data_IF_574857274604
#
_entry.id   IF_574857274604
#
_cell.length_a   1.000
_cell.length_b   1.000
_cell.length_c   1.000
_cell.angle_alpha   90.00
_cell.angle_beta   90.00
_cell.angle_gamma   90.00
#
_symmetry.space_group_name_H-M   'P 1'
#
loop_
_entity.id
_entity.type
_entity.pdbx_description
1 polymer ?
#
# COMPACT_ATOMS: atom_id res chain seq x y z
N UNK A 1 8.39 8.63 26.43
CA UNK A 1 8.69 9.29 25.41
C UNK A 1 9.03 10.65 25.71
N UNK A 2 9.78 11.62 26.07
CA UNK A 2 10.09 12.90 26.89
C UNK A 2 9.19 13.55 25.19
N UNK A 3 8.70 14.73 25.49
CA UNK A 3 7.67 16.04 24.92
C UNK A 3 8.87 16.30 24.28
N UNK A 4 9.24 16.61 23.03
CA UNK A 4 9.67 17.48 22.20
C UNK A 4 9.21 18.99 22.01
N UNK A 5 9.68 19.94 22.50
CA UNK A 5 8.85 21.39 22.20
C UNK A 5 9.81 22.22 21.04
N UNK A 6 9.28 22.07 20.06
CA UNK A 6 9.98 22.93 18.94
C UNK A 6 9.97 24.35 19.37
N UNK A 7 10.67 24.94 18.34
CA UNK A 7 10.85 26.99 18.88
C UNK A 7 9.34 27.59 18.19
N UNK A 8 8.52 26.86 17.50
CA UNK A 8 7.34 27.49 17.13
C UNK A 8 6.21 27.18 18.13
N UNK A 9 6.68 26.25 19.32
CA UNK A 9 6.24 26.24 20.70
C UNK A 9 5.09 25.01 20.94
N UNK A 10 5.17 24.78 19.15
CA UNK A 10 4.49 22.86 19.14
C UNK A 10 5.19 21.56 19.84
N UNK A 11 4.09 21.60 20.78
CA UNK A 11 4.94 19.87 21.47
C UNK A 11 4.63 19.01 20.75
N UNK A 12 5.47 18.00 20.69
CA UNK A 12 5.57 16.86 19.80
C UNK A 12 5.46 15.68 20.61
N UNK A 13 4.59 14.78 20.83
CA UNK A 13 3.84 13.90 21.27
C UNK A 13 4.91 12.71 20.02
N UNK A 14 4.90 12.61 18.96
CA UNK A 14 5.23 11.56 17.69
C UNK A 14 6.71 11.73 17.28
N UNK A 15 7.11 11.44 16.36
CA UNK A 15 8.39 11.23 15.94
C UNK A 15 9.30 12.64 15.42
N UNK A 16 10.02 13.08 15.80
CA UNK A 16 10.50 13.89 15.67
C UNK A 16 11.11 14.27 13.87
N UNK A 17 10.44 15.38 13.36
CA UNK A 17 10.07 15.93 12.12
C UNK A 17 11.68 15.52 10.95
N UNK A 18 12.91 16.00 11.83
CA UNK A 18 13.98 15.52 11.27
C UNK A 18 14.44 14.10 11.20
N UNK A 19 13.86 13.45 12.03
CA UNK A 19 14.09 11.68 12.24
C UNK A 19 13.37 11.04 11.34
N UNK A 20 11.93 11.60 11.10
CA UNK A 20 10.77 11.62 10.30
C UNK A 20 11.72 11.08 8.45
N UNK A 21 12.01 13.00 8.49
CA UNK A 21 12.61 12.80 6.90
C UNK A 21 13.80 11.92 6.92
N UNK A 22 15.14 11.47 7.92
CA UNK A 22 15.79 10.75 7.57
C UNK A 22 15.14 8.98 7.19
N UNK A 23 13.96 8.76 8.43
CA UNK A 23 13.38 7.33 7.88
C UNK A 23 12.83 7.45 6.44
N UNK A 24 12.54 8.67 5.97
CA UNK A 24 12.23 8.88 4.53
C UNK A 24 13.51 8.77 3.95
N UNK A 25 13.98 9.13 4.08
CA UNK A 25 15.73 9.16 3.40
C UNK A 25 16.08 7.93 3.13
N UNK A 26 16.00 6.77 4.06
CA UNK A 26 16.59 5.21 4.23
C UNK A 26 15.38 4.39 3.19
N UNK A 27 14.16 4.52 3.31
CA UNK A 27 13.35 3.35 2.83
C UNK A 27 12.75 3.84 1.53
N UNK A 28 12.98 5.31 0.45
CA UNK A 28 12.93 5.82 -0.07
C UNK A 28 14.26 6.81 -0.95
N UNK A 29 15.41 6.65 -0.93
CA UNK A 29 16.67 7.20 -1.15
C UNK A 29 16.09 8.21 -2.65
N UNK A 30 15.62 7.43 -3.65
CA UNK A 30 15.07 7.68 -4.45
C UNK A 30 14.60 9.46 -4.93
N UNK A 31 13.61 9.40 -3.90
CA UNK A 31 12.62 10.60 -3.93
C UNK A 31 13.72 11.89 -4.02
N UNK A 32 14.75 11.62 -2.83
CA UNK A 32 16.18 12.84 -2.80
C UNK A 32 16.90 12.70 -3.66
N UNK A 33 17.05 11.58 -4.55
CA UNK A 33 17.77 11.78 -5.78
C UNK A 33 17.40 12.20 -7.34
N UNK A 34 15.76 13.01 -7.14
CA UNK A 34 15.63 13.34 -8.17
C UNK A 34 15.30 12.13 -9.20
N UNK A 35 15.32 11.30 -8.69
CA UNK A 35 14.33 10.33 -9.52
C UNK A 35 12.97 10.80 -9.89
N UNK A 36 11.99 10.79 -8.66
CA UNK A 36 10.81 11.57 -9.16
C UNK A 36 10.42 12.65 -9.43
N UNK A 37 9.80 12.60 -10.82
CA UNK A 37 9.03 14.21 -10.99
C UNK A 37 8.17 14.64 -9.94
N UNK A 38 8.43 15.76 -9.23
CA UNK A 38 7.89 16.19 -8.24
C UNK A 38 7.21 17.76 -8.44
N UNK A 39 6.96 18.05 -10.00
CA UNK A 39 6.05 18.89 -10.37
C UNK A 39 4.70 19.23 -10.39
N UNK A 40 4.02 19.85 -10.64
CA UNK A 40 2.29 20.17 -10.44
C UNK A 40 1.85 19.24 -8.81
N UNK A 41 0.59 20.41 -9.50
CA UNK A 41 -0.14 20.13 -7.66
C UNK A 41 -0.32 18.92 -7.41
N UNK A 42 -0.44 18.14 -7.78
CA UNK A 42 -0.88 16.31 -7.69
C UNK A 42 0.45 15.52 -6.47
N UNK A 43 1.59 16.44 -7.10
CA UNK A 43 2.96 15.85 -6.68
C UNK A 43 3.52 16.49 -5.56
N UNK A 44 3.06 18.10 -5.36
CA UNK A 44 3.29 18.66 -4.51
C UNK A 44 3.71 18.32 -3.20
N UNK A 45 3.50 17.17 -2.49
CA UNK A 45 3.38 16.42 -1.45
C UNK A 45 5.20 15.35 -1.55
N UNK A 46 5.30 15.68 -2.56
CA UNK A 46 6.55 15.16 -2.80
C UNK A 46 7.67 16.03 -2.64
N UNK A 47 7.44 17.43 -3.54
CA UNK A 47 8.37 18.46 -3.39
C UNK A 47 8.57 19.13 -1.76
N UNK A 48 7.57 18.89 -1.16
CA UNK A 48 7.44 19.09 0.41
C UNK A 48 8.22 18.82 0.95
N UNK A 49 8.75 17.42 1.02
CA UNK A 49 9.39 16.58 1.48
C UNK A 49 11.17 16.46 1.42
N UNK A 50 11.48 17.20 -0.13
CA UNK A 50 12.59 17.65 -0.89
C UNK A 50 13.01 18.73 -0.25
N UNK A 51 11.86 19.86 -0.13
CA UNK A 51 12.11 21.23 0.40
C UNK A 51 12.77 21.00 1.59
N UNK A 52 11.82 20.21 2.61
CA UNK A 52 12.57 20.28 3.67
C UNK A 52 13.50 19.68 4.02
N UNK A 53 14.19 18.21 3.33
CA UNK A 53 15.33 17.81 3.30
C UNK A 53 16.45 19.05 2.99
N UNK A 54 16.31 19.86 2.20
CA UNK A 54 17.14 20.50 1.69
C UNK A 54 17.16 21.80 3.07
N UNK A 55 16.12 21.94 3.53
CA UNK A 55 16.07 23.17 4.36
C UNK A 55 15.48 22.60 6.13
N UNK A 56 16.46 21.83 6.57
CA UNK A 56 16.03 21.35 7.87
C UNK A 56 15.63 22.41 8.89
N UNK A 57 16.61 23.58 8.99
CA UNK A 57 16.67 24.90 10.08
C UNK A 57 15.04 25.05 9.86
N UNK A 58 14.16 24.80 8.96
CA UNK A 58 12.88 25.44 8.73
C UNK A 58 12.14 24.52 9.85
N UNK A 59 12.65 23.31 10.08
CA UNK A 59 11.81 22.10 10.51
C UNK A 59 11.25 22.73 12.48
N UNK A 60 12.56 23.77 12.53
CA UNK A 60 12.10 24.07 13.90
C UNK A 60 11.23 25.43 14.24
N UNK A 61 10.52 25.40 13.41
CA UNK A 61 9.29 26.68 13.22
C UNK A 61 7.98 26.32 12.93
N UNK A 62 7.66 24.79 12.45
CA UNK A 62 6.60 24.45 11.88
C UNK A 62 5.51 24.42 13.11
N UNK A 63 3.97 24.19 12.97
CA UNK A 63 3.10 24.41 13.92
C UNK A 63 2.50 23.45 13.13
N UNK A 64 1.44 23.00 14.19
CA UNK A 64 0.45 21.45 14.27
C UNK A 64 0.04 21.14 13.04
N UNK A 65 -0.05 21.70 12.03
CA UNK A 65 -0.86 22.00 10.60
C UNK A 65 0.26 21.22 9.92
N UNK A 66 1.48 21.71 9.74
CA UNK A 66 2.82 21.98 8.77
C UNK A 66 3.44 20.78 9.43
N UNK A 67 3.17 20.08 10.73
CA UNK A 67 3.39 18.82 10.86
C UNK A 67 2.97 17.52 10.70
N UNK A 68 1.66 17.93 10.80
CA UNK A 68 0.75 16.78 9.93
C UNK A 68 0.89 17.18 8.47
N UNK A 69 1.13 17.76 7.68
CA UNK A 69 1.33 17.59 6.17
C UNK A 69 2.21 16.66 6.40
N UNK A 70 3.87 17.04 7.04
CA UNK A 70 4.89 16.49 6.91
C UNK A 70 4.82 15.16 6.65
N UNK A 71 3.94 14.37 7.75
CA UNK A 71 3.96 13.54 8.11
C UNK A 71 2.90 12.76 7.15
N UNK A 72 1.73 13.41 6.32
CA UNK A 72 1.32 13.19 5.16
C UNK A 72 1.91 12.82 4.14
N UNK A 73 2.72 13.67 3.95
CA UNK A 73 3.16 13.40 2.66
C UNK A 73 4.52 12.10 2.79
N UNK A 74 5.10 12.67 3.90
CA UNK A 74 6.22 11.15 4.26
C UNK A 74 5.35 9.79 4.19
N UNK A 75 4.06 9.83 4.88
CA UNK A 75 3.11 8.39 4.81
C UNK A 75 3.00 8.23 3.29
N UNK A 76 2.14 9.01 2.51
CA UNK A 76 2.19 8.57 0.89
C UNK A 76 3.08 8.48 0.07
N UNK A 77 4.53 9.21 0.46
CA UNK A 77 5.44 8.53 -0.35
C UNK A 77 5.88 7.54 0.11
N UNK A 78 5.86 6.53 0.85
CA UNK A 78 6.60 5.66 1.59
C UNK A 78 5.50 4.73 1.87
N UNK A 79 3.97 4.50 1.91
CA UNK A 79 3.02 3.78 2.12
C UNK A 79 3.61 2.04 1.31
N UNK A 80 4.11 2.64 0.24
CA UNK A 80 4.62 1.70 -0.76
C UNK A 80 5.35 0.77 -1.13
N UNK A 81 6.39 1.24 -0.07
CA UNK A 81 8.11 0.49 0.23
C UNK A 81 7.98 -0.39 1.10
N UNK A 82 9.50 -1.17 1.27
CA UNK A 82 9.30 -2.51 2.01
C UNK A 82 9.24 -2.02 3.65
N UNK A 83 9.80 -0.98 4.36
CA UNK A 83 9.48 0.17 5.14
C UNK A 83 9.12 1.12 5.39
N UNK A 84 8.25 1.47 5.36
CA UNK A 84 7.32 2.38 5.37
C UNK A 84 7.66 3.30 6.63
N UNK A 85 7.12 4.12 6.66
CA UNK A 85 7.56 5.63 7.83
C UNK A 85 6.32 5.06 9.01
N UNK A 86 6.66 4.99 10.30
CA UNK A 86 5.96 4.97 11.06
C UNK A 86 5.23 6.17 11.86
N UNK A 87 4.17 6.54 11.15
CA UNK A 87 3.46 7.84 11.51
C UNK A 87 2.19 7.75 11.17
N UNK A 88 1.06 6.53 10.64
CA UNK A 88 0.17 5.98 10.56
C UNK A 88 -1.04 6.51 11.76
N UNK A 89 -0.16 5.84 13.09
CA UNK A 89 -1.35 6.38 14.48
C UNK A 89 -0.95 8.29 14.77
N UNK A 90 -0.35 8.71 14.33
CA UNK A 90 0.06 10.09 14.55
C UNK A 90 -1.44 10.43 13.36
N UNK A 91 -1.41 10.53 12.25
CA UNK A 91 -2.17 10.88 11.31
C UNK A 91 -3.91 10.49 11.21
N UNK A 92 -3.86 8.99 11.31
CA UNK A 92 -4.86 8.80 11.70
C UNK A 92 -5.74 8.76 13.03
N UNK A 93 -5.05 9.33 14.44
CA UNK A 93 -5.87 9.70 15.66
C UNK A 93 -4.78 10.30 16.43
N UNK A 94 -3.28 10.42 16.69
CA UNK A 94 -2.77 11.48 17.64
C UNK A 94 -3.10 12.97 17.54
N UNK A 95 -2.57 13.06 16.37
CA UNK A 95 -2.87 14.97 16.09
C UNK A 95 -3.75 14.84 15.87
N UNK A 96 -4.97 14.76 15.65
CA UNK A 96 -6.21 15.01 15.91
C UNK A 96 -7.02 15.40 17.34
N UNK A 97 -6.31 14.71 17.66
CA UNK A 97 -6.24 14.45 19.73
C UNK A 97 -5.42 15.67 20.19
N UNK A 98 -4.26 16.26 19.80
CA UNK A 98 -3.64 17.05 19.96
C UNK A 98 -4.34 18.47 20.88
N UNK A 99 -3.69 18.55 21.70
CA UNK A 99 -4.19 19.51 22.28
C UNK A 99 -4.65 21.36 22.02
N UNK A 100 -3.83 21.50 21.07
CA UNK A 100 -3.96 22.74 19.78
C UNK A 100 -4.83 22.22 18.84
N UNK A 101 -5.69 21.19 18.71
CA UNK A 101 -5.90 20.53 17.60
C UNK A 101 -7.62 22.19 17.06
N UNK A 102 -7.69 22.60 18.19
CA UNK A 102 -8.86 23.44 17.48
C UNK A 102 -8.49 24.37 16.69
N UNK A 103 -7.38 24.60 17.09
CA UNK A 103 -6.43 26.05 15.26
C UNK A 103 -6.42 25.58 14.37
N UNK A 104 -6.68 24.21 14.12
CA UNK A 104 -5.53 23.34 12.95
C UNK A 104 -6.72 22.67 12.36
N UNK A 105 -7.87 22.11 13.04
CA UNK A 105 -8.84 21.17 12.61
C UNK A 105 -8.88 21.08 11.52
N UNK A 106 -9.18 22.69 10.46
CA UNK A 106 -10.01 23.18 9.39
C UNK A 106 -9.04 22.95 8.72
N UNK A 107 -7.79 23.42 9.19
CA UNK A 107 -6.70 23.08 7.58
C UNK A 107 -6.33 21.91 7.15
N UNK A 108 -6.30 21.24 9.14
CA UNK A 108 -5.95 19.48 8.58
C UNK A 108 -6.77 18.28 7.91
N UNK A 109 -8.50 18.89 8.30
CA UNK A 109 -9.00 17.85 7.50
C UNK A 109 -8.94 18.34 6.16
N UNK A 110 -9.03 19.56 5.66
CA UNK A 110 -8.82 20.08 3.90
C UNK A 110 -7.73 19.51 3.40
N UNK A 111 -6.68 19.59 4.07
CA UNK A 111 -5.67 19.10 3.46
C UNK A 111 -5.61 17.31 3.44
N UNK A 112 -6.50 16.89 3.98
CA UNK A 112 -6.65 15.31 4.12
C UNK A 112 -7.48 14.86 2.99
N UNK A 113 -8.58 15.94 2.22
CA UNK A 113 -9.81 15.70 1.38
C UNK A 113 -9.08 16.08 0.02
N UNK A 114 -7.64 17.23 0.22
CA UNK A 114 -6.63 17.36 -1.14
C UNK A 114 -5.91 16.22 -1.09
N UNK A 115 -5.55 15.52 -0.02
CA UNK A 115 -4.42 14.35 -0.55
C UNK A 115 -4.99 13.54 -1.35
N UNK A 116 -6.66 13.11 -1.56
CA UNK A 116 -7.41 12.80 -2.27
C UNK A 116 -7.07 12.36 -3.73
N UNK A 117 -6.35 13.29 -4.23
CA UNK A 117 -5.97 14.00 -5.60
C UNK A 117 -4.59 13.22 -5.68
N UNK A 118 -4.03 13.03 -4.90
CA UNK A 118 -2.36 13.21 -4.81
C UNK A 118 -1.51 12.14 -5.72
N UNK A 119 -0.74 12.27 -6.67
CA UNK A 119 -0.66 11.25 -7.29
C UNK A 119 0.81 10.59 -6.76
N UNK A 120 -0.17 9.37 -6.64
CA UNK A 120 1.12 8.32 -5.96
C UNK A 120 1.78 7.15 -6.93
N UNK A 121 1.48 7.44 -8.44
CA UNK A 121 1.55 6.41 -9.55
C UNK A 121 3.05 6.05 -9.42
N UNK A 122 4.25 6.93 -8.89
CA UNK A 122 5.35 6.77 -8.31
C UNK A 122 6.30 6.48 -8.14
N UNK A 123 5.37 6.34 -6.63
CA UNK A 123 5.48 5.77 -5.25
C UNK A 123 4.70 4.26 -5.11
N UNK A 124 4.24 3.40 -5.91
CA UNK A 124 3.69 2.46 -5.69
C UNK A 124 3.54 1.42 -6.73
N UNK A 125 3.96 0.28 -6.47
CA UNK A 125 3.79 -0.81 -7.83
C UNK A 125 2.31 -1.86 -7.15
N UNK A 126 1.91 -1.58 -5.97
CA UNK A 126 0.79 -2.01 -5.54
C UNK A 126 -0.89 -1.64 -6.31
N UNK A 127 -1.16 -1.56 -7.38
CA UNK A 127 -2.09 -1.16 -7.87
C UNK A 127 -2.52 -2.51 -9.29
N UNK A 128 -4.16 -2.41 -8.90
CA UNK A 128 -4.67 -2.65 -10.48
C UNK A 128 -5.43 -1.70 -11.36
N UNK A 129 -4.87 -1.76 -12.50
CA UNK A 129 -6.35 -0.86 -13.51
C UNK A 129 -6.86 -1.56 -14.41
N UNK A 130 -8.05 -0.71 -14.63
CA UNK A 130 -9.28 -1.12 -15.34
C UNK A 130 -8.93 -0.35 -16.80
N UNK A 131 -9.35 -1.36 -17.75
CA UNK A 131 -8.79 -0.87 -18.95
C UNK A 131 -10.03 -0.29 -19.87
N UNK A 132 -11.28 -0.30 -19.63
CA UNK A 132 -12.39 -0.25 -19.97
C UNK A 132 -11.90 1.42 -19.78
N UNK A 133 -12.31 1.73 -18.46
CA UNK A 133 -12.22 3.13 -17.71
C UNK A 133 -11.00 4.13 -17.50
N UNK A 134 -9.91 3.19 -17.51
CA UNK A 134 -8.56 3.70 -16.94
C UNK A 134 -8.53 4.21 -15.70
N UNK A 135 -9.47 3.87 -14.75
CA UNK A 135 -9.27 3.75 -13.47
C UNK A 135 -8.30 3.01 -12.70
N UNK A 136 -7.86 3.57 -11.63
CA UNK A 136 -6.55 2.83 -10.67
C UNK A 136 -7.25 2.62 -9.57
N UNK A 137 -6.87 1.58 -9.23
CA UNK A 137 -6.79 1.39 -7.59
C UNK A 137 -5.66 0.57 -7.07
N UNK A 138 -5.17 0.95 -5.99
CA UNK A 138 -4.20 1.14 -5.12
C UNK A 138 -4.09 0.64 -3.33
N UNK A 139 -3.37 0.17 -2.91
CA UNK A 139 -3.27 0.17 -1.01
C UNK A 139 -3.38 1.65 -0.53
N UNK A 140 -2.93 2.82 -1.50
CA UNK A 140 -2.93 4.12 -0.83
C UNK A 140 -4.33 4.89 -0.99
N UNK A 141 -5.71 4.32 -1.28
CA UNK A 141 -6.77 4.43 -0.72
C UNK A 141 -6.94 4.14 0.22
N UNK A 142 -6.41 2.83 0.63
CA UNK A 142 -6.29 2.34 2.01
C UNK A 142 -6.15 3.29 3.15
N UNK A 143 -4.47 3.67 2.92
CA UNK A 143 -4.10 4.83 3.94
C UNK A 143 -4.45 5.87 3.96
N UNK A 144 -5.23 6.37 2.64
CA UNK A 144 -6.16 7.49 2.97
C UNK A 144 -7.01 7.66 3.29
N UNK A 145 -8.01 6.72 3.26
CA UNK A 145 -9.67 6.36 4.05
C UNK A 145 -9.36 5.78 5.55
N UNK A 146 -8.14 5.62 6.19
CA UNK A 146 -7.95 4.87 7.55
C UNK A 146 -7.68 7.07 7.98
N UNK A 147 -6.89 7.61 7.11
CA UNK A 147 -6.47 9.28 7.79
C UNK A 147 -8.04 10.07 7.58
N UNK A 148 -8.61 9.98 6.46
CA UNK A 148 -10.32 10.49 6.20
C UNK A 148 -10.79 10.39 7.40
N UNK A 149 -11.34 8.73 7.94
CA UNK A 149 -12.15 8.80 9.18
C UNK A 149 -11.82 9.34 9.82
N UNK A 150 -10.66 9.43 10.36
CA UNK A 150 -9.92 9.77 11.66
C UNK A 150 -10.16 11.20 11.32
N UNK A 151 -10.14 12.45 10.74
CA UNK A 151 -10.50 13.28 10.36
C UNK A 151 -11.89 13.29 10.54
N UNK A 152 -12.63 13.14 10.26
CA UNK A 152 -14.68 12.52 10.20
C UNK A 152 -14.67 12.92 11.72
N UNK A 153 -14.18 12.04 12.62
CA UNK A 153 -14.73 11.40 14.00
C UNK A 153 -14.23 12.94 14.75
N UNK A 154 -12.57 13.64 14.45
CA UNK A 154 -12.20 14.29 14.94
C UNK A 154 -12.97 15.70 14.85
N UNK A 155 -13.75 15.83 13.95
CA UNK A 155 -14.67 17.21 13.35
C UNK A 155 -15.90 16.78 14.29
N UNK A 156 -16.35 15.57 14.05
CA UNK A 156 -17.99 15.46 14.76
C UNK A 156 -17.69 15.52 16.46
N UNK A 157 -16.45 15.23 16.76
CA UNK A 157 -16.62 15.59 18.44
C UNK A 157 -16.04 17.01 18.71
N UNK A 158 -15.63 17.75 17.55
CA UNK A 158 -14.93 19.34 17.58
C UNK A 158 -15.97 20.04 16.82
N UNK A 159 -17.58 18.96 16.83
CA UNK A 159 -18.71 19.96 16.79
C UNK A 159 -18.48 20.81 15.01
N UNK A 160 -17.33 20.22 14.34
CA UNK A 160 -17.61 21.10 12.90
C UNK A 160 -18.31 20.11 11.80
N UNK A 161 -19.36 20.32 12.03
CA UNK A 161 -20.72 19.45 11.33
C UNK A 161 -20.43 19.48 9.57
N UNK A 162 -20.20 20.89 9.00
CA UNK A 162 -20.49 21.30 7.37
C UNK A 162 -18.94 20.47 7.29
N UNK A 163 -17.80 20.74 7.91
CA UNK A 163 -16.30 20.08 7.20
C UNK A 163 -16.77 18.73 7.39
N UNK A 164 -16.99 17.95 8.46
CA UNK A 164 -17.10 16.38 8.59
C UNK A 164 -17.99 15.75 7.21
N UNK A 165 -19.33 16.73 6.92
CA UNK A 165 -19.93 16.15 5.55
C UNK A 165 -18.90 16.18 4.76
N UNK A 166 -18.27 17.14 4.61
CA UNK A 166 -17.26 16.77 2.95
C UNK A 166 -16.39 16.18 3.33
N UNK A 167 -15.67 15.79 4.33
CA UNK A 167 -15.01 14.19 4.30
C UNK A 167 -15.60 13.28 4.41
N UNK A 168 -16.88 13.15 4.69
CA UNK A 168 -18.04 11.74 4.68
C UNK A 168 -18.25 11.31 2.80
N UNK A 169 -18.41 12.57 2.63
CA UNK A 169 -18.86 12.86 0.65
C UNK A 169 -17.60 12.44 0.01
N UNK A 170 -16.08 12.47 -0.02
CA UNK A 170 -15.05 12.07 -0.38
C UNK A 170 -14.48 10.57 0.08
N UNK A 171 -15.00 10.35 1.12
CA UNK A 171 -15.43 8.52 1.68
C UNK A 171 -16.09 8.10 0.71
N UNK A 172 -17.13 8.37 1.05
CA UNK A 172 -18.63 7.50 0.22
C UNK A 172 -18.07 7.80 -1.68
N UNK A 173 -17.87 8.67 -1.95
CA UNK A 173 -16.84 8.83 -3.30
C UNK A 173 -16.12 7.89 -3.71
N UNK A 174 -14.88 7.31 -2.84
CA UNK A 174 -13.89 6.82 -3.06
C UNK A 174 -14.74 5.13 -2.54
N UNK A 175 -15.45 4.68 -1.88
CA UNK A 175 -15.90 3.32 -1.90
C UNK A 175 -17.24 3.24 -3.28
N UNK A 176 -17.55 4.40 -3.64
CA UNK A 176 -18.38 3.73 -4.79
C UNK A 176 -17.21 3.74 -6.46
N UNK A 177 -16.09 4.51 -6.06
CA UNK A 177 -15.20 4.14 -7.13
C UNK A 177 -14.43 2.66 -7.34
N UNK A 178 -14.32 2.02 -5.66
CA UNK A 178 -13.76 0.96 -5.53
C UNK A 178 -15.02 0.18 -6.37
N UNK A 179 -16.41 0.24 -5.61
CA UNK A 179 -17.10 -0.77 -6.32
C UNK A 179 -17.34 -0.72 -7.53
N UNK A 180 -17.30 0.30 -8.47
CA UNK A 180 -17.51 0.08 -9.55
C UNK A 180 -16.96 -0.33 -10.12
N UNK A 181 -15.62 -0.15 -9.82
CA UNK A 181 -14.07 -0.54 -11.00
C UNK A 181 -14.53 -2.21 -10.56
N UNK A 182 -14.70 -2.88 -9.40
CA UNK A 182 -15.36 -4.11 -9.53
C UNK A 182 -15.98 -4.51 -10.06
N UNK A 183 -16.87 -3.73 -10.12
CA UNK A 183 -18.03 -4.15 -11.26
C UNK A 183 -17.75 -4.22 -12.86
N UNK A 184 -17.11 -3.31 -13.53
CA UNK A 184 -16.41 -3.26 -14.17
C UNK A 184 -15.61 -3.98 -14.77
N UNK A 185 -14.68 -4.82 -13.97
CA UNK A 185 -13.84 -5.59 -14.58
C UNK A 185 -14.06 -6.74 -14.38
N UNK A 186 -15.39 -7.17 -13.72
CA UNK A 186 -16.55 -8.27 -13.93
C UNK A 186 -16.69 -8.74 -15.42
N UNK A 187 -17.45 -7.19 -15.63
CA UNK A 187 -18.09 -7.23 -16.99
C UNK A 187 -17.33 -8.01 -17.99
N UNK A 188 -16.17 -7.42 -18.16
CA UNK A 188 -15.60 -7.69 -19.05
C UNK A 188 -14.67 -8.98 -18.86
N UNK A 189 -14.52 -9.25 -17.67
CA UNK A 189 -14.17 -10.63 -17.42
C UNK A 189 -12.57 -10.71 -16.78
N UNK A 190 -12.16 -9.46 -16.56
CA UNK A 190 -10.66 -9.54 -16.45
C UNK A 190 -10.65 -10.23 -15.11
N UNK A 191 -9.76 -11.26 -15.02
CA UNK A 191 -10.13 -12.18 -13.85
C UNK A 191 -8.65 -11.49 -13.43
N UNK A 192 -7.44 -11.24 -13.61
CA UNK A 192 -6.28 -10.89 -13.48
C UNK A 192 -6.43 -9.62 -12.72
N UNK A 193 -7.20 -8.22 -13.13
CA UNK A 193 -7.32 -6.95 -12.30
C UNK A 193 -8.05 -7.28 -11.39
N UNK A 194 -9.47 -8.21 -11.56
CA UNK A 194 -10.26 -8.64 -10.38
C UNK A 194 -9.54 -9.23 -9.66
N UNK A 195 -8.78 -10.37 -9.73
CA UNK A 195 -8.00 -10.66 -8.77
C UNK A 195 -7.24 -9.73 -7.60
N UNK A 196 -6.08 -8.99 -7.93
CA UNK A 196 -5.50 -7.86 -7.85
C UNK A 196 -6.66 -6.67 -6.82
N UNK A 197 -7.61 -6.26 -7.57
CA UNK A 197 -8.13 -5.12 -6.70
C UNK A 197 -8.89 -5.83 -5.62
N UNK A 198 -9.31 -7.44 -5.61
CA UNK A 198 -10.29 -7.75 -4.52
C UNK A 198 -8.80 -8.01 -3.25
N UNK A 199 -7.45 -8.23 -3.32
CA UNK A 199 -6.51 -7.70 -2.61
C UNK A 199 -6.43 -6.21 -2.22
N UNK A 200 -6.72 -5.24 -3.09
CA UNK A 200 -6.48 -3.66 -2.74
C UNK A 200 -7.49 -3.37 -2.10
N UNK A 201 -9.00 -3.74 -2.30
CA UNK A 201 -10.09 -3.64 -1.30
C UNK A 201 -10.18 -4.20 -0.31
N UNK A 202 -9.72 -5.46 -0.62
CA UNK A 202 -9.46 -5.94 1.40
C UNK A 202 -8.71 -5.30 2.45
N UNK A 203 -7.63 -4.58 1.65
CA UNK A 203 -6.66 -4.03 2.32
C UNK A 203 -7.31 -2.93 2.94
N UNK A 204 -7.69 -2.33 1.80
CA UNK A 204 -8.35 -0.11 1.76
C UNK A 204 -9.49 -0.38 2.85
N UNK A 205 -10.10 -1.27 2.51
CA UNK A 205 -11.52 -1.25 3.56
C UNK A 205 -11.34 -1.61 5.15
N UNK A 206 -10.07 -2.79 4.76
CA UNK A 206 -9.79 -3.06 6.14
C UNK A 206 -8.91 -2.40 6.74
N UNK A 207 -8.20 -0.87 6.42
CA UNK A 207 -7.88 -0.14 6.76
C UNK A 207 -8.73 1.10 7.48
N UNK A 208 -9.94 0.83 6.62
CA UNK A 208 -10.74 2.32 7.12
C UNK A 208 -11.39 1.64 8.53
N UNK A 209 -11.97 -0.08 8.60
CA UNK A 209 -12.62 -0.35 9.41
C UNK A 209 -11.68 0.00 10.49
N UNK A 210 -10.60 -0.84 10.64
CA UNK A 210 -9.58 -0.26 11.88
C UNK A 210 -9.77 0.71 12.32
N UNK A 211 -9.61 2.01 11.19
CA UNK A 211 -10.11 2.98 12.42
C UNK A 211 -10.73 3.67 12.97
N UNK A 212 -12.11 3.55 12.41
CA UNK A 212 -13.33 3.06 12.54
C UNK A 212 -13.74 2.40 14.15
N UNK A 213 -13.12 1.03 14.42
CA UNK A 213 -12.42 0.77 15.63
C UNK A 213 -11.69 1.51 16.90
N UNK A 214 -10.93 1.73 15.90
CA UNK A 214 -9.69 3.04 16.85
C UNK A 214 -10.60 3.82 17.32
N UNK A 215 -11.38 4.63 16.88
CA UNK A 215 -12.23 5.84 17.41
C UNK A 215 -13.09 5.27 17.97
N UNK A 216 -13.65 4.23 18.09
CA UNK A 216 -15.28 3.73 18.94
C UNK A 216 -16.04 4.51 18.16
N UNK A 217 -16.11 4.47 16.98
CA UNK A 217 -17.49 5.60 16.05
C UNK A 217 -18.59 4.55 16.54
N UNK A 218 -19.85 5.37 16.98
CA UNK A 218 -21.34 4.67 17.40
C UNK A 218 -21.54 3.89 16.32
N UNK A 219 -22.24 2.81 16.75
CA UNK A 219 -22.86 2.02 15.88
C UNK A 219 -24.22 2.64 15.35
N UNK A 220 -25.10 3.19 15.98
CA UNK A 220 -25.69 4.28 15.69
C UNK A 220 -25.68 5.28 14.28
N UNK A 221 -24.31 5.64 14.49
CA UNK A 221 -23.99 6.68 13.45
C UNK A 221 -24.28 6.05 12.14
N UNK A 222 -25.19 6.93 11.44
CA UNK A 222 -25.57 7.01 10.29
C UNK A 222 -24.49 6.71 8.96
N UNK A 223 -23.63 7.45 9.01
CA UNK A 223 -22.45 6.72 8.34
C UNK A 223 -21.40 5.79 8.69
N UNK A 224 -21.41 5.33 9.47
CA UNK A 224 -20.96 4.15 9.81
C UNK A 224 -21.52 3.18 9.06
N UNK A 225 -22.56 3.28 9.14
CA UNK A 225 -23.70 2.39 9.09
C UNK A 225 -23.73 1.86 7.86
N UNK A 226 -23.07 3.21 6.35
CA UNK A 226 -22.90 3.39 5.26
C UNK A 226 -21.95 2.80 4.75
N UNK A 227 -20.35 2.43 5.84
CA UNK A 227 -19.14 2.52 5.01
C UNK A 227 -18.20 1.15 6.05
N UNK A 228 -19.00 0.59 7.23
CA UNK A 228 -18.50 0.01 7.81
C UNK A 228 -18.58 -1.60 7.24
N UNK A 229 -17.49 -2.33 7.47
CA UNK A 229 -17.30 -3.97 6.55
C UNK A 229 -17.85 -4.67 5.47
N UNK A 230 -17.19 -3.43 4.79
CA UNK A 230 -18.30 -3.41 3.14
C UNK A 230 -17.75 -5.02 2.75
N UNK A 231 -16.67 -5.25 2.69
CA UNK A 231 -16.05 -6.46 2.04
C UNK A 231 -16.31 -7.79 3.49
N UNK A 232 -17.35 -7.56 4.14
CA UNK A 232 -17.50 -8.70 5.15
C UNK A 232 -19.08 -8.76 5.29
N UNK A 233 -20.04 -7.68 5.22
CA UNK A 233 -21.77 -7.79 5.28
C UNK A 233 -21.97 -7.06 4.63
N UNK A 234 -23.23 -7.61 4.46
CA UNK A 234 -24.30 -7.16 3.19
C UNK A 234 -24.66 -5.30 3.82
N UNK A 235 -24.29 -4.62 2.93
CA UNK A 235 -25.09 -3.08 3.01
C UNK A 235 -26.13 -2.24 2.38
N UNK A 236 -26.98 -1.94 1.79
CA UNK A 236 -27.91 -1.19 1.46
C UNK A 236 -27.72 -0.29 0.66
N UNK A 237 -26.25 -0.22 1.12
CA UNK A 237 -26.05 1.42 0.26
C UNK A 237 -25.15 0.76 -0.79
N UNK A 238 -24.38 -0.45 -1.45
CA UNK A 238 -23.75 -0.73 -1.43
C UNK A 238 -24.38 -1.93 -2.43
N UNK A 239 -23.52 -2.57 -3.43
CA UNK A 239 -23.63 -3.62 -3.84
C UNK A 239 -22.80 -4.88 -3.52
N UNK A 240 -23.62 -5.92 -3.85
CA UNK A 240 -23.22 -7.01 -2.95
C UNK A 240 -21.32 -7.51 -3.73
N UNK A 241 -21.28 -7.06 -4.62
CA UNK A 241 -19.77 -7.18 -5.21
C UNK A 241 -19.00 -7.36 -3.89
N UNK A 242 -18.98 -6.39 -3.03
CA UNK A 242 -18.04 -5.93 -1.97
C UNK A 242 -17.75 -7.41 -1.39
N UNK A 243 -18.49 -7.80 -1.06
CA UNK A 243 -18.61 -9.27 -0.15
C UNK A 243 -18.16 -10.18 -1.23
N UNK A 244 -18.79 -10.09 -2.50
CA UNK A 244 -18.05 -11.05 -3.22
C UNK A 244 -16.54 -11.22 -3.38
N UNK A 245 -16.43 -9.65 -3.64
CA UNK A 245 -14.75 -9.91 -3.33
C UNK A 245 -13.78 -9.53 -2.44
N UNK A 246 -14.34 -9.39 -0.96
CA UNK A 246 -13.88 -10.04 -0.28
C UNK A 246 -14.14 -11.68 0.12
N UNK A 247 -14.78 -12.21 0.06
CA UNK A 247 -14.33 -13.79 -0.40
C UNK A 247 -13.70 -13.97 -1.55
N UNK A 248 -13.57 -13.51 -2.17
CA UNK A 248 -12.50 -13.93 -3.36
C UNK A 248 -11.33 -13.87 -2.81
N UNK A 249 -10.94 -12.22 -1.82
CA UNK A 249 -9.58 -12.27 -1.80
C UNK A 249 -9.24 -13.35 -0.69
N UNK A 250 -10.58 -13.66 -0.13
CA UNK A 250 -9.88 -14.49 1.26
C UNK A 250 -8.82 -15.96 0.88
N UNK A 251 -10.25 -16.27 0.11
CA UNK A 251 -9.98 -17.62 -0.71
C UNK A 251 -8.89 -17.62 -1.73
N UNK A 252 -8.40 -16.40 -2.75
CA UNK A 252 -6.95 -16.66 -3.87
C UNK A 252 -5.83 -15.89 -3.02
N UNK A 253 -6.11 -14.84 -2.08
CA UNK A 253 -4.95 -13.73 -1.99
C UNK A 253 -4.89 -13.64 -0.92
N UNK A 254 -5.26 -14.42 0.30
CA UNK A 254 -5.33 -13.77 1.48
C UNK A 254 -3.96 -13.66 2.14
N UNK A 255 -3.05 -14.89 1.73
CA UNK A 255 -1.59 -15.17 2.15
C UNK A 255 -0.76 -14.14 1.65
N UNK A 256 -1.21 -14.01 -0.36
CA UNK A 256 -0.25 -12.82 -0.72
C UNK A 256 0.01 -11.73 -0.52
N UNK A 257 -0.83 -11.25 0.47
CA UNK A 257 -0.72 -9.18 1.06
C UNK A 257 0.30 -9.15 2.25
N UNK A 258 0.79 -9.98 2.90
CA UNK A 258 1.31 -10.11 4.19
C UNK A 258 2.40 -9.10 3.33
N UNK A 259 3.46 -8.79 4.86
CA UNK A 259 3.98 -7.38 5.06
C UNK A 259 5.46 -7.59 4.24
N UNK A 260 5.68 -8.18 3.17
CA UNK A 260 7.26 -8.92 2.72
C UNK A 260 8.19 -8.91 3.64
N UNK A 261 8.14 -8.94 4.78
CA UNK A 261 9.32 -8.63 5.30
C UNK A 261 10.73 -9.04 5.56
N UNK A 262 10.35 -10.12 4.86
CA UNK A 262 12.36 -10.80 4.24
C UNK A 262 12.79 -9.99 2.97
N UNK A 263 11.41 -9.40 2.21
CA UNK A 263 12.03 -7.91 0.97
C UNK A 263 12.94 -7.21 1.60
N UNK A 264 12.26 -6.75 3.21
CA UNK A 264 12.95 -5.73 3.88
C UNK A 264 14.64 -5.84 3.77
N UNK A 265 15.06 -6.82 4.08
CA UNK A 265 16.81 -7.36 3.97
C UNK A 265 17.49 -6.61 2.54
N UNK A 266 17.27 -6.95 1.12
CA UNK A 266 17.99 -6.26 0.05
C UNK A 266 17.73 -4.69 0.02
N UNK A 267 18.67 -4.23 0.68
CA UNK A 267 18.39 -2.81 0.47
C UNK A 267 18.89 -2.31 -1.16
N UNK A 268 19.10 -2.72 -1.97
CA UNK A 268 19.25 -3.18 -3.18
C UNK A 268 18.10 -2.59 -3.66
N UNK A 269 17.12 -3.06 -3.19
CA UNK A 269 15.72 -2.72 -3.57
C UNK A 269 14.58 -1.69 -3.19
N UNK A 270 15.59 -0.75 -2.36
CA UNK A 270 14.97 0.58 -2.11
C UNK A 270 15.46 1.59 -2.79
N UNK A 271 16.83 1.33 -3.54
CA UNK A 271 17.49 2.28 -4.42
C UNK A 271 17.05 2.80 -5.80
N UNK A 272 15.76 2.27 -6.14
CA UNK A 272 15.40 2.97 -7.38
C UNK A 272 13.23 2.48 -7.00
N UNK A 273 12.52 3.25 -7.72
CA UNK A 273 11.32 3.26 -7.49
C UNK A 273 10.65 2.13 -7.93
N UNK A 274 11.65 1.36 -9.47
CA UNK A 274 11.40 0.25 -9.93
C UNK A 274 11.35 -0.91 -9.63
N UNK A 275 11.99 -0.90 -8.56
CA UNK A 275 12.10 -2.08 -7.46
C UNK A 275 10.97 -2.03 -6.67
N UNK A 276 9.72 -1.18 -6.36
CA UNK A 276 8.79 -1.61 -5.59
C UNK A 276 7.83 -2.70 -6.10
N UNK A 277 7.41 -3.30 -4.66
CA UNK A 277 6.78 -4.82 -5.13
C UNK A 277 5.29 -4.53 -5.84
N UNK A 278 4.95 -5.21 -6.54
CA UNK A 278 3.92 -5.35 -6.91
C UNK A 278 2.24 -6.29 -6.33
N UNK A 279 1.55 -6.29 -6.68
CA UNK A 279 0.10 -6.81 -6.05
C UNK A 279 0.46 -8.69 -6.39
N UNK A 280 0.77 -9.32 -5.11
CA UNK A 280 1.15 -10.81 -5.13
C UNK A 280 -0.34 -11.40 -6.04
N UNK A 281 -0.31 -12.84 -6.76
CA UNK A 281 1.02 -13.58 -7.39
C UNK A 281 1.41 -13.10 -8.14
N UNK A 282 1.26 -11.77 -9.29
CA UNK A 282 1.44 -11.68 -10.10
C UNK A 282 2.84 -10.66 -10.43
N UNK A 283 4.11 -11.41 -9.68
CA UNK A 283 5.17 -10.93 -9.90
C UNK A 283 6.44 -11.26 -11.13
N UNK A 284 5.73 -12.43 -11.92
CA UNK A 284 6.81 -13.05 -12.61
C UNK A 284 7.88 -11.29 -14.01
N UNK A 285 6.74 -10.48 -14.08
CA UNK A 285 7.59 -9.74 -15.03
C UNK A 285 8.19 -8.35 -13.87
N UNK A 286 7.92 -8.67 -12.55
CA UNK A 286 8.97 -7.61 -11.92
C UNK A 286 10.19 -8.29 -10.98
N UNK A 287 10.18 -9.90 -11.05
CA UNK A 287 10.95 -10.85 -11.21
C UNK A 287 11.79 -10.66 -12.64
N UNK A 288 11.69 -10.70 -13.50
CA UNK A 288 12.29 -10.55 -14.79
C UNK A 288 12.83 -9.03 -15.12
N UNK A 289 12.18 -8.11 -14.67
CA UNK A 289 12.76 -6.62 -14.23
C UNK A 289 13.97 -6.66 -13.37
N UNK A 290 13.86 -7.17 -12.22
CA UNK A 290 15.45 -7.55 -10.86
C UNK A 290 16.16 -8.16 -11.88
N UNK A 291 16.23 -9.18 -12.64
CA UNK A 291 17.33 -10.28 -13.39
C UNK A 291 17.87 -9.34 -14.56
N UNK A 292 17.44 -8.54 -15.19
CA UNK A 292 18.28 -7.84 -16.43
C UNK A 292 18.27 -6.61 -16.01
N UNK A 293 17.91 -5.96 -15.14
CA UNK A 293 18.62 -4.67 -14.58
C UNK A 293 20.03 -4.61 -14.20
N UNK A 294 20.48 -3.53 -15.07
CA UNK A 294 22.25 -3.87 -14.93
C UNK A 294 22.86 -3.43 -13.53
N UNK A 295 21.92 -2.59 -13.15
CA UNK A 295 22.16 -1.68 -12.09
C UNK A 295 22.16 -2.44 -10.59
N UNK A 296 21.35 -3.66 -10.84
CA UNK A 296 21.68 -4.79 -9.52
C UNK A 296 22.75 -5.78 -9.89
N UNK A 297 23.80 -5.45 -8.93
CA UNK A 297 25.13 -6.96 -9.27
C UNK A 297 24.62 -7.97 -9.27
N UNK A 298 25.31 -8.74 -9.43
CA UNK A 298 24.64 -9.88 -9.08
C UNK A 298 24.32 -11.06 -7.86
N UNK A 299 25.88 -10.09 -7.06
CA UNK A 299 25.73 -10.18 -5.17
C UNK A 299 24.21 -9.90 -4.99
N UNK A 300 23.97 -8.67 -5.28
CA UNK A 300 22.15 -8.24 -5.29
C UNK A 300 20.90 -8.96 -5.56
N UNK A 301 21.07 -9.64 -7.02
CA UNK A 301 20.53 -10.60 -7.45
C UNK A 301 20.64 -11.91 -6.21
N UNK A 302 21.16 -11.95 -6.04
CA UNK A 302 21.89 -13.65 -5.30
C UNK A 302 21.11 -12.73 -4.05
N UNK A 303 21.33 -11.81 -3.20
CA UNK A 303 20.82 -11.38 -1.97
C UNK A 303 18.91 -11.28 -2.61
N UNK A 304 18.33 -10.87 -3.04
CA UNK A 304 17.00 -11.07 -3.64
C UNK A 304 15.88 -12.38 -3.91
N UNK A 305 16.80 -13.18 -4.20
CA UNK A 305 16.51 -14.70 -4.66
C UNK A 305 16.57 -14.95 -3.30
N UNK A 306 17.47 -14.86 -2.28
CA UNK A 306 17.31 -15.77 -0.87
C UNK A 306 16.23 -14.81 -0.13
N UNK A 307 16.24 -13.72 -0.13
CA UNK A 307 15.04 -13.23 0.42
C UNK A 307 13.40 -13.45 -0.49
N UNK A 308 13.58 -14.28 -1.59
CA UNK A 308 12.43 -14.74 -2.04
C UNK A 308 11.97 -16.08 -1.16
N UNK A 309 13.18 -17.24 -1.35
CA UNK A 309 12.69 -18.00 -0.48
C UNK A 309 12.48 -18.04 0.77
N UNK A 310 13.04 -17.21 1.83
CA UNK A 310 13.09 -16.83 2.94
C UNK A 310 11.56 -16.45 3.12
N UNK A 311 10.75 -15.49 2.41
CA UNK A 311 9.62 -15.00 2.12
C UNK A 311 8.58 -16.57 2.16
N UNK A 312 8.99 -17.01 1.24
CA UNK A 312 8.43 -18.58 0.99
C UNK A 312 8.63 -19.50 2.38
N UNK A 313 9.57 -19.61 2.98
CA UNK A 313 9.49 -20.55 3.56
C UNK A 313 8.60 -20.16 5.04
N UNK A 314 8.43 -18.41 5.14
CA UNK A 314 7.60 -18.03 6.05
C UNK A 314 5.86 -18.17 5.51
N UNK A 315 6.17 -18.27 4.86
CA UNK A 315 4.77 -18.46 4.09
C UNK A 315 4.31 -19.23 2.77
N UNK A 316 4.02 -20.88 2.87
CA UNK A 316 4.25 -21.26 1.70
C UNK A 316 3.53 -21.41 0.57
N UNK A 317 2.50 -20.56 0.82
CA UNK A 317 1.10 -20.24 0.49
C UNK A 317 1.28 -19.12 -0.51
N UNK A 318 2.08 -18.19 -0.49
CA UNK A 318 2.51 -16.96 -1.43
C UNK A 318 3.12 -16.99 -2.46
N UNK A 319 2.45 -17.54 -3.30
CA UNK A 319 2.94 -17.69 -4.52
C UNK A 319 4.09 -16.29 -5.48
N UNK A 320 3.62 -15.63 -4.93
CA UNK A 320 4.34 -13.92 -5.28
C UNK A 320 5.50 -13.73 -5.48
N UNK A 321 6.38 -14.74 -4.46
CA UNK A 321 7.97 -15.10 -4.13
C UNK A 321 8.13 -16.05 -5.39
N UNK A 322 7.52 -17.19 -5.66
CA UNK A 322 7.89 -17.90 -6.78
C UNK A 322 7.52 -17.67 -7.79
N UNK A 323 6.88 -16.90 -8.09
CA UNK A 323 6.55 -15.84 -9.12
C UNK A 323 7.92 -14.83 -9.48
N UNK A 324 8.05 -14.04 -8.96
CA UNK A 324 9.05 -12.99 -8.60
C UNK A 324 10.69 -13.79 -8.89
N UNK A 325 10.91 -15.31 -8.23
CA UNK A 325 12.10 -15.85 -8.37
C UNK A 325 12.38 -16.68 -9.93
N UNK A 326 10.97 -17.09 -10.21
CA UNK A 326 11.06 -17.34 -11.79
C UNK A 326 10.98 -16.62 -12.74
N UNK A 327 11.02 -15.24 -12.93
CA UNK A 327 10.90 -14.43 -13.47
C UNK A 327 12.52 -14.03 -13.41
N UNK A 328 13.01 -14.09 -12.34
CA UNK A 328 14.05 -13.22 -12.28
C UNK A 328 15.21 -14.44 -12.85
N UNK A 329 15.11 -15.53 -12.01
CA UNK A 329 16.18 -16.83 -12.94
C UNK A 329 15.98 -17.15 -13.97
N UNK A 330 14.62 -17.01 -15.02
CA UNK A 330 14.57 -17.07 -16.63
C UNK A 330 15.33 -15.78 -17.46
N UNK A 331 15.46 -14.80 -16.79
CA UNK A 331 15.99 -13.42 -17.43
C UNK A 331 17.63 -13.67 -17.35
N UNK A 332 18.29 -14.30 -16.41
CA UNK A 332 19.75 -14.66 -16.46
C UNK A 332 20.23 -15.59 -17.33
N UNK A 333 21.65 -15.41 -17.94
CA UNK A 333 22.01 -16.46 -19.01
C UNK A 333 22.17 -17.97 -18.61
N UNK A 334 22.22 -18.31 -17.40
CA UNK A 334 22.19 -19.79 -16.70
C UNK A 334 21.18 -19.96 -15.65
N UNK A 335 20.21 -18.89 -16.08
CA UNK A 335 19.37 -19.21 -14.91
C UNK A 335 20.16 -19.79 -13.23
N UNK A 336 19.82 -19.92 -12.27
CA UNK A 336 20.12 -19.84 -11.18
C UNK A 336 21.68 -20.29 -11.14
N UNK A 337 22.21 -21.09 -11.73
CA UNK A 337 23.61 -21.34 -11.88
C UNK A 337 24.74 -19.56 -11.84
N UNK A 338 24.11 -18.69 -12.75
CA UNK A 338 24.90 -17.45 -12.60
C UNK A 338 24.96 -16.77 -11.68
N UNK A 339 24.04 -17.27 -10.05
CA UNK A 339 23.80 -16.49 -9.03
C UNK A 339 24.93 -17.52 -8.02
N UNK A 340 25.02 -18.63 -8.16
CA UNK A 340 25.34 -19.73 -6.87
C UNK A 340 26.82 -19.19 -6.86
N UNK A 341 28.02 -18.62 -7.28
CA UNK A 341 28.80 -18.32 -6.37
C UNK A 341 28.56 -17.58 -5.71
N UNK A 342 27.62 -16.92 -5.68
CA UNK A 342 27.43 -15.71 -4.59
C UNK A 342 26.36 -16.04 -3.73
N UNK A 343 25.87 -17.19 -3.55
CA UNK A 343 25.06 -17.83 -2.35
C UNK A 343 25.76 -18.69 -1.63
N UNK A 344 25.15 -18.88 -0.39
CA UNK A 344 26.01 -19.48 0.57
C UNK A 344 25.72 -21.60 -0.52
N UNK A 345 26.12 -22.49 -0.15
CA UNK A 345 26.34 -23.60 -1.06
C UNK A 345 25.28 -24.08 -0.86
N UNK A 346 24.51 -24.27 0.69
CA UNK A 346 23.70 -24.90 1.49
C UNK A 346 22.67 -24.19 0.48
N UNK A 347 22.49 -23.18 1.18
CA UNK A 347 21.05 -22.68 0.69
C UNK A 347 20.88 -22.67 -0.85
N UNK A 348 21.73 -23.01 -1.87
CA UNK A 348 21.76 -23.47 -3.52
C UNK A 348 21.16 -24.72 -3.22
N UNK A 349 21.73 -25.84 -2.55
CA UNK A 349 21.28 -27.06 -2.67
C UNK A 349 19.61 -26.80 -1.88
N UNK A 350 19.40 -26.32 -0.96
CA UNK A 350 18.07 -26.04 -0.31
C UNK A 350 16.92 -25.83 -1.35
N UNK A 351 17.34 -24.41 -1.88
CA UNK A 351 16.59 -24.23 -2.95
C UNK A 351 15.91 -25.18 -4.42
N UNK A 352 17.11 -26.14 -5.03
CA UNK A 352 16.96 -26.72 -5.87
C UNK A 352 16.03 -27.97 -5.70
N UNK A 353 16.14 -28.43 -4.52
CA UNK A 353 15.48 -29.00 -4.24
C UNK A 353 14.22 -29.33 -3.23
N UNK A 354 13.77 -27.78 -3.16
CA UNK A 354 12.27 -27.27 -2.55
C UNK A 354 11.65 -26.89 -3.29
N UNK A 355 10.14 -27.80 -2.99
CA UNK A 355 8.72 -27.35 -3.67
C UNK A 355 8.33 -25.80 -4.54
N UNK A 356 9.59 -24.97 -3.77
CA UNK A 356 9.88 -23.72 -4.38
C UNK A 356 9.99 -23.75 -5.42
N UNK A 357 11.04 -24.27 -6.16
CA UNK A 357 11.60 -24.12 -6.90
C UNK A 357 10.98 -25.56 -8.17
N UNK A 358 10.67 -26.20 -8.03
CA UNK A 358 9.51 -27.09 -8.33
C UNK A 358 8.35 -26.39 -8.79
N UNK A 359 7.35 -25.46 -8.30
CA UNK A 359 6.44 -24.44 -8.32
C UNK A 359 7.11 -23.67 -9.68
N UNK A 360 8.44 -22.99 -9.19
CA UNK A 360 8.98 -22.12 -10.38
C UNK A 360 8.96 -22.37 -11.67
N UNK A 361 8.95 -23.86 -11.76
CA UNK A 361 8.77 -24.34 -13.37
C UNK A 361 7.55 -23.90 -14.15
N UNK A 362 6.80 -24.03 -13.43
CA UNK A 362 5.02 -23.88 -13.95
C UNK A 362 5.35 -22.68 -14.97
N UNK A 363 5.13 -22.15 -15.92
CA UNK A 363 5.03 -21.06 -16.98
C UNK A 363 4.15 -20.35 -16.07
N UNK A 364 4.03 -19.11 -16.54
CA UNK A 364 2.94 -17.94 -16.50
C UNK A 364 1.91 -17.85 -16.82
N UNK A 365 1.33 -18.09 -18.26
CA UNK A 365 0.79 -18.75 -18.89
C UNK A 365 -0.36 -19.62 -18.70
N UNK A 366 0.33 -20.98 -17.84
CA UNK A 366 -0.15 -22.43 -17.08
C UNK A 366 -0.70 -21.58 -15.51
N UNK A 367 0.26 -20.66 -14.93
CA UNK A 367 -0.41 -20.30 -13.48
C UNK A 367 -1.42 -19.49 -13.57
N UNK A 368 -1.40 -18.36 -14.14
CA UNK A 368 -2.58 -17.70 -14.34
C UNK A 368 -3.61 -17.92 -15.21
N UNK A 369 -3.61 -19.24 -15.90
CA UNK A 369 -4.92 -19.88 -16.36
C UNK A 369 -5.18 -20.56 -15.59
N UNK A 370 -4.66 -21.89 -14.58
CA UNK A 370 -5.05 -22.01 -13.98
C UNK A 370 -5.63 -21.34 -12.72
N UNK A 371 -5.17 -20.26 -12.26
CA UNK A 371 -5.95 -19.13 -11.37
C UNK A 371 -7.71 -18.59 -11.73
N UNK A 372 -7.27 -18.55 -13.02
CA UNK A 372 -8.62 -17.78 -13.91
C UNK A 372 -9.25 -19.36 -13.56
N UNK A 373 -9.52 -20.23 -14.38
CA UNK A 373 -10.05 -21.71 -14.41
C UNK A 373 -10.55 -21.78 -12.46
N UNK A 374 -9.73 -21.39 -11.97
CA UNK A 374 -10.22 -21.64 -10.04
C UNK A 374 -11.45 -20.80 -10.05
N UNK A 375 -10.72 -19.66 -10.36
CA UNK A 375 -11.66 -18.38 -10.08
C UNK A 375 -12.95 -18.52 -10.53
N UNK A 376 -13.20 -19.12 -12.06
CA UNK A 376 -14.55 -19.15 -12.40
C UNK A 376 -15.36 -19.90 -12.30
N UNK A 377 -14.43 -20.76 -11.55
CA UNK A 377 -15.61 -21.99 -10.64
C UNK A 377 -16.12 -21.63 -9.23
N UNK A 378 -15.26 -20.53 -8.82
CA UNK A 378 -15.70 -19.85 -7.03
C UNK A 378 -17.41 -19.44 -7.57
N UNK A 379 -17.36 -19.93 -5.91
CA UNK A 379 -19.20 -19.77 -5.85
C UNK A 379 -19.44 -18.69 -4.49
N UNK A 380 -20.28 -18.00 -4.50
CA UNK A 380 -19.95 -17.20 -3.30
C UNK A 380 -21.25 -17.86 -2.26
N UNK A 381 -20.97 -18.37 -0.78
CA UNK A 381 -21.77 -18.68 -0.21
C UNK A 381 -22.73 -17.61 0.43
N UNK A 382 -22.71 -16.54 -0.06
CA UNK A 382 -23.28 -15.21 0.90
C UNK A 382 -24.01 -14.84 -0.08
N UNK A 383 -23.50 -14.61 -1.47
CA UNK A 383 -24.33 -13.56 -2.50
C UNK A 383 -24.33 -14.58 -3.83
N UNK A 384 -25.14 -14.22 -4.33
CA UNK A 384 -25.32 -15.09 -6.02
C UNK A 384 -25.10 -14.32 -6.92
N UNK A 385 -23.53 -14.59 -6.61
CA UNK A 385 -22.53 -13.72 -7.42
C UNK A 385 -21.62 -15.09 -8.20
N UNK A 386 -21.28 -15.36 -9.35
CA UNK A 386 -20.27 -15.57 -9.86
C UNK A 386 -19.54 -14.86 -10.92
N UNK A 387 -18.28 -15.28 -11.07
CA UNK A 387 -17.12 -14.39 -11.64
C UNK A 387 -18.21 -13.75 -13.45
#
# INVERSE_FOLDING_TARGET
MAKKQLQSGLTLNGIAPNILLKNVENTAPFLFKGALDTTGPERAFLAKLVFYKKNLNQLKNIDLTEYFHICLCAHWSTAGTFVPTDVDNQIREGLWKHGEIGKHIEKMAKLTIESWTWDYSQVTNRKSYNPASNQVMSTHEGTWLSVAIGAYCALIKNKRMTLAAEVAEVIIAEAFKEEKLLLELREIRDHKNFLRSSALMAHNFGDLDRVIDQWQMSEDDPFRKRIYKLGHKLNESHSPILIYTGLVNKEFLSVENHRHMSLRQPKCLRNSEKYLVPVGPFMDEWGELLGRDPDLSLAEKAEIISAFFEGYKRQDQAFGYIRAFRGLINSLPDGLRTLEAHMPFDLVLEIKKSKFYESAQISKDEFEQNLSDRFEKFTSPLVDYQF
#
